data_IF_262374213972
#
_entry.id   IF_262374213972
#
_cell.length_a   1.000
_cell.length_b   1.000
_cell.length_c   1.000
_cell.angle_alpha   90.00
_cell.angle_beta   90.00
_cell.angle_gamma   90.00
#
_symmetry.space_group_name_H-M   'P 1'
#
loop_
_entity.id
_entity.type
_entity.pdbx_description
1 polymer ?
#
# COMPACT_ATOMS: atom_id res chain seq x y z
N UNK A 1 -34.00 -17.87 23.96
CA UNK A 1 -32.10 -18.12 24.77
C UNK A 1 -31.69 -17.19 23.55
N UNK A 2 -30.40 -16.65 23.71
CA UNK A 2 -29.16 -16.53 22.80
C UNK A 2 -28.42 -17.43 22.82
N UNK A 3 -28.18 -17.88 21.47
CA UNK A 3 -27.12 -19.31 21.75
C UNK A 3 -25.75 -18.55 22.00
N UNK A 4 -25.12 -19.62 23.08
CA UNK A 4 -23.56 -18.92 23.32
C UNK A 4 -22.55 -18.80 22.18
N UNK A 5 -22.84 -19.45 20.95
CA UNK A 5 -21.88 -19.21 19.84
C UNK A 5 -22.30 -18.13 19.39
N UNK A 6 -23.49 -17.61 18.92
CA UNK A 6 -24.02 -16.45 18.46
C UNK A 6 -23.37 -15.11 19.51
N UNK A 7 -22.70 -15.01 20.94
CA UNK A 7 -22.32 -14.25 21.88
C UNK A 7 -20.59 -14.43 21.39
N UNK A 8 -20.02 -15.31 20.88
CA UNK A 8 -18.19 -15.39 20.26
C UNK A 8 -18.74 -14.72 19.07
N UNK A 9 -19.08 -15.41 18.22
CA UNK A 9 -19.80 -14.36 16.48
C UNK A 9 -19.45 -13.05 17.27
N UNK A 10 -20.65 -12.94 17.93
CA UNK A 10 -20.48 -11.11 18.22
C UNK A 10 -19.96 -10.02 18.38
N UNK A 11 -18.88 -10.63 19.14
CA UNK A 11 -17.90 -9.87 20.23
C UNK A 11 -16.97 -10.13 18.96
N UNK A 12 -16.08 -11.09 18.29
CA UNK A 12 -15.17 -11.04 17.06
C UNK A 12 -15.59 -9.78 16.14
N UNK A 13 -16.45 -10.43 15.30
CA UNK A 13 -17.53 -9.14 14.47
C UNK A 13 -17.58 -7.69 15.13
N UNK A 14 -17.73 -7.46 15.87
CA UNK A 14 -17.99 -6.55 16.66
C UNK A 14 -16.71 -5.56 16.46
N UNK A 15 -15.75 -6.24 17.44
CA UNK A 15 -14.03 -6.06 17.18
C UNK A 15 -13.32 -6.08 16.03
N UNK A 16 -13.42 -6.65 15.37
CA UNK A 16 -13.44 -6.20 13.76
C UNK A 16 -13.60 -5.15 13.11
N UNK A 17 -15.10 -4.82 12.91
CA UNK A 17 -16.02 -3.60 12.50
C UNK A 17 -15.01 -2.19 12.72
N UNK A 18 -15.38 -2.28 14.19
CA UNK A 18 -14.60 -1.06 14.86
C UNK A 18 -13.01 -0.85 14.97
N UNK A 19 -12.37 -1.79 14.95
CA UNK A 19 -11.07 -1.88 14.00
C UNK A 19 -11.23 -1.56 12.93
N UNK A 20 -11.25 -2.07 11.56
CA UNK A 20 -11.15 -1.21 10.57
C UNK A 20 -11.93 -0.40 10.14
N UNK A 21 -12.77 0.39 11.35
CA UNK A 21 -13.46 1.59 11.03
C UNK A 21 -12.30 2.54 11.55
N UNK A 22 -11.66 2.30 12.56
CA UNK A 22 -10.43 3.10 13.03
C UNK A 22 -8.94 3.16 12.28
N UNK A 23 -9.37 2.58 11.27
CA UNK A 23 -7.74 2.53 10.18
C UNK A 23 -8.41 2.82 8.73
N UNK A 24 -9.74 3.39 8.70
CA UNK A 24 -10.32 3.65 7.50
C UNK A 24 -11.30 4.71 7.68
N UNK A 25 -10.90 5.98 8.33
CA UNK A 25 -11.90 6.72 9.05
C UNK A 25 -11.26 8.27 7.78
N UNK A 26 -12.62 8.80 7.27
CA UNK A 26 -12.57 9.57 5.86
C UNK A 26 -13.14 11.17 6.75
N UNK A 27 -13.41 11.09 7.56
CA UNK A 27 -14.36 12.74 7.97
C UNK A 27 -13.31 12.99 9.17
N UNK A 28 -13.08 14.55 9.50
CA UNK A 28 -12.56 14.69 10.49
C UNK A 28 -13.34 14.58 11.68
N UNK A 29 -14.13 14.11 12.37
CA UNK A 29 -15.07 14.12 13.24
C UNK A 29 -15.93 12.39 13.40
N UNK A 30 -16.03 12.19 14.64
CA UNK A 30 -17.07 11.27 15.11
C UNK A 30 -18.01 10.92 14.45
N UNK A 31 -18.50 10.21 13.95
CA UNK A 31 -20.08 9.27 13.60
C UNK A 31 -20.38 9.05 14.29
N UNK A 32 -22.39 9.65 14.44
CA UNK A 32 -23.06 8.68 15.17
C UNK A 32 -22.64 7.18 15.22
N UNK A 33 -22.50 6.25 16.37
CA UNK A 33 -22.03 4.87 16.43
C UNK A 33 -20.88 4.25 16.13
N UNK A 34 -20.28 5.17 15.28
CA UNK A 34 -18.72 4.84 14.38
C UNK A 34 -17.81 5.79 14.99
N UNK A 35 -17.18 5.76 16.05
CA UNK A 35 -16.36 7.27 16.72
C UNK A 35 -15.28 6.76 16.27
N UNK A 36 -14.88 5.86 15.74
CA UNK A 36 -13.31 5.55 15.43
C UNK A 36 -13.24 5.68 13.22
N UNK A 37 -14.48 5.97 12.60
CA UNK A 37 -14.59 6.31 11.47
C UNK A 37 -13.89 7.61 10.87
N UNK A 38 -13.19 8.03 11.51
CA UNK A 38 -12.73 9.49 11.74
C UNK A 38 -11.35 9.76 11.70
N UNK A 39 -10.52 10.98 11.35
CA UNK A 39 -9.51 11.30 11.73
C UNK A 39 -8.90 10.62 12.85
N UNK A 40 -7.87 10.55 12.76
CA UNK A 40 -6.73 9.75 14.41
C UNK A 40 -5.97 11.25 14.98
N UNK A 41 -6.08 11.69 15.76
CA UNK A 41 -5.01 12.68 17.11
C UNK A 41 -4.63 12.21 17.91
N UNK A 42 -4.02 12.88 18.83
CA UNK A 42 -3.26 12.30 20.38
C UNK A 42 -4.77 12.25 21.03
N UNK A 43 -5.60 12.93 20.77
CA UNK A 43 -7.11 13.23 22.04
C UNK A 43 -8.00 12.44 20.91
N UNK A 44 -8.26 11.78 19.98
CA UNK A 44 -9.08 11.27 19.15
C UNK A 44 -9.40 9.76 19.95
N UNK A 45 -8.79 9.37 20.58
CA UNK A 45 -8.92 7.81 21.54
C UNK A 45 -8.61 6.72 20.30
N UNK A 46 -7.93 7.24 19.39
CA UNK A 46 -7.14 5.91 18.56
C UNK A 46 -6.03 5.37 18.70
N UNK A 47 -5.40 6.08 19.69
CA UNK A 47 -4.00 5.31 20.01
C UNK A 47 -4.56 4.51 21.04
N UNK A 48 -4.78 5.17 21.57
CA UNK A 48 -5.24 3.83 22.93
C UNK A 48 -6.22 2.94 22.46
N UNK A 49 -6.54 3.02 21.78
CA UNK A 49 -7.87 1.57 20.98
C UNK A 49 -7.11 0.86 20.02
N UNK A 50 -5.98 1.55 19.94
CA UNK A 50 -4.54 0.44 18.90
C UNK A 50 -4.07 -0.29 19.72
N UNK A 51 -3.18 0.66 20.84
CA UNK A 51 -2.38 -0.23 21.60
C UNK A 51 -3.62 -1.53 22.20
N UNK A 52 -4.83 -1.17 22.83
CA UNK A 52 -5.50 -2.20 23.39
C UNK A 52 -5.89 -3.39 21.98
N UNK A 53 -6.42 -3.26 20.92
CA UNK A 53 -6.61 -3.99 19.98
C UNK A 53 -5.02 -4.89 19.28
N UNK A 54 -4.33 -4.47 19.97
CA UNK A 54 -2.79 -5.38 19.59
C UNK A 54 -2.92 -6.07 20.83
N UNK A 55 -2.92 -5.48 22.00
CA UNK A 55 -2.66 -6.54 23.04
C UNK A 55 -3.87 -7.67 22.61
N UNK A 56 -5.03 -7.53 22.14
CA UNK A 56 -6.10 -8.22 22.28
C UNK A 56 -5.89 -9.45 20.87
N UNK A 57 -5.30 -8.85 19.71
CA UNK A 57 -4.82 -9.74 18.25
C UNK A 57 -3.65 -10.91 18.89
N UNK A 58 -2.69 -10.19 20.33
CA UNK A 58 -1.52 -11.08 20.31
C UNK A 58 -2.47 -12.42 20.74
N UNK A 59 -3.24 -12.38 21.60
CA UNK A 59 -4.28 -13.72 22.49
C UNK A 59 -4.96 -14.42 21.05
N UNK A 60 -5.13 -13.85 20.25
CA UNK A 60 -5.75 -14.76 19.12
C UNK A 60 -5.35 -15.70 18.31
N UNK A 61 -5.73 -16.75 17.98
CA UNK A 61 -4.98 -17.53 16.94
C UNK A 61 -6.03 -18.45 16.31
N UNK A 62 -5.40 -18.58 14.85
CA UNK A 62 -6.23 -19.40 13.88
C UNK A 62 -6.43 -21.06 14.57
N UNK A 63 -7.40 -21.96 14.68
CA UNK A 63 -7.19 -23.35 14.63
C UNK A 63 -8.20 -23.60 13.41
N UNK A 64 -7.99 -24.95 12.92
CA UNK A 64 -8.83 -25.83 12.31
C UNK A 64 -10.18 -26.64 13.31
N UNK A 65 -10.99 -27.49 12.47
CA UNK A 65 -11.72 -27.91 13.14
C UNK A 65 -11.16 -29.02 14.39
N UNK A 66 -10.36 -29.47 13.60
CA UNK A 66 -9.32 -30.48 14.64
C UNK A 66 -8.73 -29.92 15.28
N UNK A 67 -8.36 -29.25 15.50
CA UNK A 67 -8.12 -28.03 17.20
C UNK A 67 -6.22 -27.38 16.72
N UNK A 68 -5.79 -28.18 15.43
CA UNK A 68 -4.46 -27.92 14.98
C UNK A 68 -4.40 -25.65 14.28
N UNK A 69 -3.59 -25.58 15.28
CA UNK A 69 -2.98 -24.39 15.21
C UNK A 69 -2.57 -23.88 13.71
N UNK A 70 -3.11 -22.73 12.96
CA UNK A 70 -2.96 -22.34 11.56
C UNK A 70 -2.36 -21.48 11.81
N UNK A 71 -0.53 -20.93 11.07
CA UNK A 71 0.28 -20.22 11.43
C UNK A 71 -0.58 -18.97 10.32
N UNK A 72 -0.67 -17.89 9.74
CA UNK A 72 -1.21 -17.63 9.67
C UNK A 72 -1.37 -15.81 9.33
N UNK A 73 -0.52 -15.18 8.40
CA UNK A 73 0.16 -14.06 8.83
C UNK A 73 -1.02 -12.61 9.34
N UNK A 74 -2.15 -12.44 9.22
CA UNK A 74 -2.98 -11.68 9.31
C UNK A 74 -3.32 -11.05 10.33
N UNK A 75 -3.36 -11.78 11.41
CA UNK A 75 -2.74 -10.87 13.09
C UNK A 75 -1.33 -10.35 13.11
N UNK A 76 -0.52 -11.10 12.45
CA UNK A 76 0.83 -10.34 12.73
C UNK A 76 0.82 -9.09 12.00
N UNK A 77 -0.07 -8.65 10.41
CA UNK A 77 0.08 -7.99 9.66
C UNK A 77 -1.22 -6.66 10.08
N UNK A 78 -2.16 -7.65 10.79
CA UNK A 78 -2.88 -6.50 11.47
C UNK A 78 -2.34 -5.24 12.83
N UNK A 79 -1.37 -6.58 13.31
CA UNK A 79 -0.41 -5.97 14.50
C UNK A 79 0.56 -4.76 14.08
N UNK A 80 1.27 -5.09 13.10
CA UNK A 80 2.09 -4.40 12.52
C UNK A 80 1.41 -3.03 11.74
N UNK A 81 0.84 -3.16 11.10
CA UNK A 81 -0.32 -1.83 10.64
C UNK A 81 -0.71 -1.05 11.78
N UNK A 82 -1.21 -1.85 13.33
CA UNK A 82 -1.88 -1.00 14.24
C UNK A 82 -0.48 -0.18 14.80
N UNK A 83 0.83 -0.81 14.96
CA UNK A 83 1.44 -0.06 15.40
C UNK A 83 2.58 0.91 14.36
N UNK A 84 2.48 0.85 13.36
CA UNK A 84 2.96 1.67 12.58
C UNK A 84 1.88 2.93 12.85
N UNK A 85 0.61 3.13 12.21
CA UNK A 85 -0.53 4.07 12.43
C UNK A 85 -0.06 4.82 13.78
N UNK A 86 0.17 4.12 14.99
CA UNK A 86 0.37 4.84 16.48
C UNK A 86 1.72 5.26 16.29
N UNK A 87 2.87 5.04 15.32
CA UNK A 87 4.12 5.62 15.19
C UNK A 87 3.84 6.96 14.40
N UNK A 88 3.15 6.48 13.31
CA UNK A 88 2.94 7.45 12.52
C UNK A 88 2.09 9.00 13.02
N UNK A 89 1.10 8.06 13.79
CA UNK A 89 0.35 9.82 14.69
C UNK A 89 0.92 10.21 15.33
N UNK A 90 2.06 10.04 16.46
CA UNK A 90 2.69 10.58 16.99
C UNK A 90 3.95 11.23 16.53
N UNK A 91 4.67 10.61 15.74
CA UNK A 91 6.17 11.14 15.28
C UNK A 91 5.86 12.28 14.31
N UNK A 92 4.45 12.48 13.46
CA UNK A 92 4.27 13.37 12.27
C UNK A 92 3.64 14.48 13.04
N UNK A 93 3.04 14.11 14.70
CA UNK A 93 2.57 15.30 15.52
C UNK A 93 3.88 16.53 15.78
N UNK A 94 4.83 15.47 16.59
CA UNK A 94 6.08 15.67 17.04
C UNK A 94 6.80 16.49 16.31
N UNK A 95 6.82 15.70 14.84
CA UNK A 95 8.04 16.42 14.20
C UNK A 95 7.44 17.81 12.84
N UNK A 96 6.63 17.81 13.09
CA UNK A 96 5.99 18.51 12.21
C UNK A 96 4.49 19.06 12.86
N UNK A 97 4.06 19.35 13.53
CA UNK A 97 2.80 19.55 14.04
C UNK A 97 1.32 19.02 13.72
N UNK A 98 1.08 18.31 12.77
CA UNK A 98 0.19 17.96 12.66
C UNK A 98 -0.92 17.45 13.59
N UNK A 99 -2.06 18.21 13.17
CA UNK A 99 -3.42 17.80 13.97
C UNK A 99 -3.77 16.11 13.80
N UNK A 100 -3.72 15.98 12.76
CA UNK A 100 -4.67 14.67 13.03
C UNK A 100 -4.05 13.94 11.34
N UNK A 101 -4.32 12.53 11.38
CA UNK A 101 -4.08 11.92 10.09
C UNK A 101 -5.31 11.43 9.96
N UNK A 102 -5.68 11.31 8.21
CA UNK A 102 -7.03 10.81 7.42
C UNK A 102 -6.69 9.41 7.11
N UNK A 103 -7.12 8.14 8.29
CA UNK A 103 -6.57 7.03 8.03
C UNK A 103 -6.67 6.52 6.40
N UNK A 104 -8.16 6.42 5.41
CA UNK A 104 -7.82 6.09 4.17
C UNK A 104 -6.76 6.79 3.53
N UNK A 105 -6.21 7.97 3.34
CA UNK A 105 -4.98 8.31 2.80
C UNK A 105 -3.93 7.25 2.70
N UNK A 106 -4.01 6.39 4.17
CA UNK A 106 -2.80 5.68 4.19
C UNK A 106 -2.79 4.15 3.75
N UNK A 107 -4.07 4.03 2.99
CA UNK A 107 -4.58 2.71 2.33
C UNK A 107 -4.22 2.41 0.90
N UNK A 108 -4.51 1.17 -0.10
CA UNK A 108 -3.98 0.99 -1.18
C UNK A 108 -5.48 1.51 -2.18
N UNK A 109 -6.30 1.60 -1.24
CA UNK A 109 -7.81 1.71 -2.05
C UNK A 109 -7.55 2.93 -3.50
N UNK A 110 -7.39 4.26 -3.20
CA UNK A 110 -7.01 4.82 -4.59
C UNK A 110 -5.82 4.39 -5.65
N UNK A 111 -5.29 3.73 -5.04
CA UNK A 111 -4.70 3.14 -6.26
C UNK A 111 -4.98 2.05 -7.26
N UNK A 112 -5.94 1.21 -6.18
CA UNK A 112 -7.08 0.23 -7.00
C UNK A 112 -8.08 0.77 -7.76
N UNK A 113 -8.43 2.05 -7.13
CA UNK A 113 -9.63 2.76 -7.97
C UNK A 113 -9.06 3.41 -9.10
N UNK A 114 -7.75 3.85 -9.37
CA UNK A 114 -7.18 4.14 -10.22
C UNK A 114 -6.52 2.90 -11.48
N UNK A 115 -6.21 1.44 -11.05
CA UNK A 115 -6.48 0.86 -11.95
C UNK A 115 -7.71 0.32 -12.71
N UNK A 116 -8.81 0.18 -11.67
CA UNK A 116 -10.13 -0.19 -12.18
C UNK A 116 -10.32 0.81 -13.53
N UNK A 117 -10.45 2.18 -12.74
CA UNK A 117 -10.25 3.15 -14.29
C UNK A 117 -9.23 3.05 -15.79
N UNK A 118 -8.26 2.11 -15.45
CA UNK A 118 -7.99 2.09 -16.84
C UNK A 118 -8.23 0.88 -17.00
N UNK A 119 -8.61 -0.14 -16.57
CA UNK A 119 -9.24 -1.37 -17.05
C UNK A 119 -10.81 -0.74 -17.73
N UNK A 120 -11.00 0.38 -17.04
CA UNK A 120 -12.62 0.80 -17.70
C UNK A 120 -12.63 1.28 -19.10
N UNK A 121 -11.29 2.10 -19.64
CA UNK A 121 -10.80 2.70 -20.65
C UNK A 121 -10.93 2.28 -22.24
N UNK A 122 -10.52 1.01 -21.10
CA UNK A 122 -10.33 -0.21 -23.09
C UNK A 122 -11.71 -0.55 -23.62
N UNK A 123 -12.88 0.30 -23.11
CA UNK A 123 -14.07 -0.40 -24.00
C UNK A 123 -14.63 -1.16 -22.79
N UNK A 124 -16.02 -1.66 -22.88
CA UNK A 124 -16.88 -2.16 -22.00
C UNK A 124 -16.07 -3.53 -21.12
N UNK A 125 -16.29 -3.73 -20.10
CA UNK A 125 -15.85 -4.45 -18.58
C UNK A 125 -15.55 -6.12 -19.34
N UNK A 126 -15.90 -6.91 -20.52
CA UNK A 126 -15.99 -7.70 -20.90
C UNK A 126 -14.77 -7.76 -22.58
N UNK A 127 -13.94 -6.98 -22.66
CA UNK A 127 -13.01 -6.85 -23.58
C UNK A 127 -11.61 -6.87 -23.76
N UNK A 128 -11.30 -6.10 -22.20
CA UNK A 128 -9.74 -5.32 -22.18
C UNK A 128 -9.85 -5.76 -20.53
N UNK A 129 -10.29 -6.46 -19.90
CA UNK A 129 -10.25 -6.79 -18.32
C UNK A 129 -8.61 -6.17 -17.97
N UNK A 130 -7.73 -6.78 -18.91
CA UNK A 130 -6.21 -7.01 -18.74
C UNK A 130 -5.68 -6.91 -19.52
N UNK A 131 -4.96 -4.99 -20.08
CA UNK A 131 -4.72 -4.46 -20.45
C UNK A 131 -3.13 -5.11 -20.73
N UNK A 132 -2.77 -5.07 -22.17
CA UNK A 132 -1.44 -5.56 -21.78
C UNK A 132 -0.49 -4.35 -21.86
N UNK A 133 0.85 -4.38 -21.51
CA UNK A 133 1.63 -2.96 -20.89
C UNK A 133 1.26 -1.97 -22.04
N UNK A 134 1.42 -2.30 -23.34
CA UNK A 134 1.64 -0.99 -23.92
C UNK A 134 0.07 -0.04 -24.09
N UNK A 135 -1.18 -1.43 -24.34
CA UNK A 135 -2.42 -0.66 -23.75
C UNK A 135 -2.65 -0.36 -22.41
N UNK A 136 -1.89 -1.03 -21.60
CA UNK A 136 -2.06 -0.36 -20.19
C UNK A 136 -1.12 1.52 -20.64
N UNK A 137 0.24 1.79 -21.24
CA UNK A 137 0.27 2.59 -20.99
C UNK A 137 0.38 4.05 -21.63
N UNK A 138 -0.57 3.81 -22.66
CA UNK A 138 -1.56 3.73 -23.51
C UNK A 138 -2.86 4.91 -22.76
N UNK A 139 -3.90 3.72 -21.95
CA UNK A 139 -4.63 3.92 -21.06
C UNK A 139 -4.16 5.49 -20.12
N UNK A 140 -3.07 5.12 -19.78
CA UNK A 140 -2.07 6.25 -18.72
C UNK A 140 -2.17 7.05 -19.14
N UNK A 141 -1.50 7.49 -20.01
CA UNK A 141 -1.36 8.79 -20.75
C UNK A 141 -2.52 9.73 -21.06
N UNK A 142 -3.67 8.83 -21.88
CA UNK A 142 -5.10 9.52 -22.21
C UNK A 142 -5.91 10.12 -20.65
N UNK A 143 -5.65 8.98 -19.37
CA UNK A 143 -6.47 9.35 -18.22
C UNK A 143 -5.74 10.90 -17.87
N UNK A 144 -4.12 10.70 -17.82
CA UNK A 144 -3.30 11.86 -17.25
C UNK A 144 -3.49 12.80 -18.21
N UNK A 145 -4.14 13.00 -19.46
CA UNK A 145 -4.38 13.97 -20.37
C UNK A 145 -5.70 14.50 -19.92
N UNK A 146 -6.50 13.65 -19.47
CA UNK A 146 -7.69 13.64 -19.35
C UNK A 146 -7.59 14.13 -17.57
N UNK A 147 -6.86 14.70 -16.48
CA UNK A 147 -6.63 14.99 -15.46
C UNK A 147 -7.15 13.57 -14.49
N UNK A 148 -6.72 12.19 -14.86
CA UNK A 148 -7.34 11.43 -13.99
C UNK A 148 -9.24 10.89 -14.19
N UNK A 149 -9.92 11.67 -15.21
CA UNK A 149 -11.11 11.49 -15.02
C UNK A 149 -11.46 10.57 -15.90
N UNK A 150 -12.10 9.23 -15.38
CA UNK A 150 -12.77 8.78 -15.93
C UNK A 150 -14.62 8.42 -16.24
N UNK A 151 -15.10 7.58 -16.85
CA UNK A 151 -16.32 7.37 -17.09
C UNK A 151 -16.67 5.92 -15.61
N UNK A 152 -17.27 6.57 -14.95
CA UNK A 152 -18.01 5.51 -13.26
C UNK A 152 -18.49 4.99 -14.34
N UNK A 153 -18.47 3.70 -14.22
CA UNK A 153 -19.77 2.53 -14.59
C UNK A 153 -20.50 2.50 -13.41
N UNK A 154 -22.17 2.60 -13.58
CA UNK A 154 -23.02 2.60 -12.95
C UNK A 154 -22.97 1.46 -12.18
N UNK A 155 -22.41 0.38 -12.46
CA UNK A 155 -21.85 -0.83 -11.50
C UNK A 155 -20.63 -1.45 -11.06
N UNK A 156 -19.69 0.01 -10.59
CA UNK A 156 -18.47 -0.41 -9.81
C UNK A 156 -18.78 -0.82 -8.59
N UNK A 157 -17.82 -1.74 -8.44
CA UNK A 157 -17.97 -2.48 -6.74
C UNK A 157 -16.92 -1.82 -6.12
N UNK A 158 -16.31 -0.60 -6.54
CA UNK A 158 -15.23 0.05 -5.66
C UNK A 158 -15.45 1.44 -5.31
N UNK A 159 -15.29 1.54 -3.68
CA UNK A 159 -15.83 2.64 -2.86
C UNK A 159 -15.55 4.05 -3.96
N UNK A 160 -16.20 4.81 -4.07
CA UNK A 160 -16.11 6.25 -4.37
C UNK A 160 -15.10 7.08 -3.70
N UNK A 161 -13.50 7.12 -3.67
CA UNK A 161 -13.03 8.00 -2.87
C UNK A 161 -12.84 9.84 -2.87
N UNK A 162 -14.12 10.18 -3.55
CA UNK A 162 -13.96 11.65 -3.47
C UNK A 162 -12.96 12.16 -4.51
N UNK A 163 -12.20 11.49 -4.71
CA UNK A 163 -11.14 11.76 -6.04
C UNK A 163 -11.58 12.95 -7.29
N UNK A 164 -12.23 13.93 -6.87
CA UNK A 164 -12.60 14.48 -8.40
C UNK A 164 -11.35 14.84 -9.10
N UNK A 165 -10.12 14.91 -8.78
CA UNK A 165 -9.45 15.26 -9.74
C UNK A 165 -7.65 15.06 -9.27
N UNK A 166 -6.90 14.95 -9.81
CA UNK A 166 -5.28 15.07 -9.61
C UNK A 166 -5.17 16.20 -8.93
N UNK A 167 -4.15 15.88 -8.04
CA UNK A 167 -3.81 17.21 -7.45
C UNK A 167 -2.87 18.02 -8.10
N UNK A 168 -2.51 18.07 -9.35
CA UNK A 168 -1.85 18.89 -10.16
C UNK A 168 -2.25 18.05 -11.76
N UNK A 169 -2.12 18.95 -12.43
CA UNK A 169 -2.61 18.90 -13.98
C UNK A 169 -1.90 18.67 -14.74
N UNK A 170 -1.57 17.64 -16.02
CA UNK A 170 -0.49 18.32 -16.67
C UNK A 170 0.06 19.24 -17.21
N UNK A 171 -1.09 20.34 -17.30
CA UNK A 171 -0.77 21.43 -17.82
C UNK A 171 -0.15 22.13 -17.33
N UNK A 172 -0.45 21.94 -16.20
CA UNK A 172 0.16 22.82 -14.55
C UNK A 172 1.93 23.00 -14.71
N UNK A 173 2.44 21.19 -14.84
CA UNK A 173 3.18 21.16 -15.62
C UNK A 173 4.37 21.30 -16.40
N UNK A 174 3.64 21.66 -17.16
CA UNK A 174 4.15 22.34 -19.08
C UNK A 174 4.52 23.84 -18.18
N UNK A 175 3.43 24.64 -17.86
CA UNK A 175 3.34 25.60 -17.55
C UNK A 175 4.14 26.72 -16.76
N UNK A 176 4.79 25.51 -15.46
CA UNK A 176 5.27 26.25 -14.85
C UNK A 176 6.53 26.84 -15.49
N UNK A 177 6.89 27.79 -15.02
CA UNK A 177 8.21 28.62 -15.83
C UNK A 177 9.39 28.33 -14.50
N UNK A 178 10.20 27.95 -14.83
CA UNK A 178 11.67 28.21 -14.48
C UNK A 178 12.39 29.04 -14.06
N UNK A 179 11.81 29.52 -12.40
CA UNK A 179 11.92 30.23 -11.99
C UNK A 179 13.32 30.24 -10.60
N UNK A 180 14.47 30.75 -11.13
CA UNK A 180 15.66 30.70 -10.42
C UNK A 180 15.79 31.44 -9.19
N UNK A 181 14.56 31.55 -8.26
CA UNK A 181 14.38 32.20 -7.10
C UNK A 181 14.56 31.52 -5.75
N UNK A 182 15.44 32.67 -5.17
CA UNK A 182 15.84 31.88 -3.92
C UNK A 182 14.91 32.18 -3.06
N UNK A 183 14.80 30.99 -1.66
CA UNK A 183 13.51 31.19 -0.88
C UNK A 183 13.40 32.30 -0.10
N UNK A 184 12.14 32.88 -0.06
CA UNK A 184 12.03 33.83 0.87
C UNK A 184 11.03 33.30 1.97
N UNK A 185 11.18 33.76 3.51
CA UNK A 185 10.38 33.09 4.12
C UNK A 185 9.02 33.09 4.54
N UNK A 186 8.51 34.16 3.70
CA UNK A 186 6.77 34.11 4.30
C UNK A 186 5.81 34.29 3.35
N UNK A 187 5.04 33.17 2.86
CA UNK A 187 3.79 33.03 2.37
C UNK A 187 3.04 31.55 2.12
N UNK A 188 2.06 31.86 3.25
CA UNK A 188 1.31 30.30 3.88
C UNK A 188 0.58 30.34 2.25
N UNK A 189 0.84 29.35 1.18
CA UNK A 189 0.74 28.75 0.47
C UNK A 189 0.86 27.26 0.52
N UNK A 190 0.13 26.01 0.31
CA UNK A 190 0.55 24.75 -0.29
C UNK A 190 1.25 24.70 -1.88
N UNK A 191 1.80 25.91 -2.13
CA UNK A 191 3.20 25.32 -3.06
C UNK A 191 3.43 24.34 -2.74
N UNK A 192 3.22 23.63 -3.72
CA UNK A 192 4.49 22.24 -4.02
C UNK A 192 5.66 22.62 -4.56
N UNK A 193 6.18 23.34 -3.56
CA UNK A 193 7.61 24.12 -4.31
C UNK A 193 8.49 22.92 -4.36
N UNK A 194 8.37 22.00 -5.36
CA UNK A 194 9.23 21.52 -6.04
C UNK A 194 10.37 22.21 -5.87
N UNK A 195 10.91 22.09 -4.73
CA UNK A 195 12.30 22.48 -4.86
C UNK A 195 13.29 21.54 -5.72
N UNK A 196 13.43 21.87 -7.32
CA UNK A 196 14.22 21.61 -8.35
C UNK A 196 15.43 21.84 -7.60
N UNK A 197 15.88 20.97 -6.47
CA UNK A 197 17.24 20.91 -6.91
C UNK A 197 17.13 20.02 -7.89
N UNK A 198 18.51 20.51 -9.18
CA UNK A 198 18.42 18.95 -9.98
C UNK A 198 18.67 18.00 -9.17
N UNK A 199 17.78 17.23 -9.80
CA UNK A 199 17.17 15.62 -8.99
C UNK A 199 18.46 14.89 -9.44
N UNK A 200 19.52 15.00 -9.01
CA UNK A 200 20.21 14.13 -9.02
C UNK A 200 19.94 12.28 -8.60
N UNK A 201 18.69 12.70 -7.90
CA UNK A 201 18.12 11.10 -8.09
C UNK A 201 18.07 10.02 -8.90
N UNK A 202 19.08 10.05 -9.87
CA UNK A 202 19.41 8.67 -10.48
C UNK A 202 19.79 7.81 -9.91
N UNK A 203 20.80 8.01 -8.31
CA UNK A 203 20.36 7.42 -7.84
C UNK A 203 19.48 6.61 -6.78
N UNK A 204 17.89 7.36 -6.75
CA UNK A 204 16.95 6.53 -5.76
C UNK A 204 16.13 5.94 -7.03
N UNK A 205 16.11 6.46 -8.19
CA UNK A 205 15.65 5.59 -9.01
C UNK A 205 16.22 3.90 -9.70
N UNK A 206 17.66 4.38 -9.72
CA UNK A 206 18.26 3.02 -10.19
C UNK A 206 17.95 2.05 -8.79
N UNK A 207 18.10 2.57 -7.48
CA UNK A 207 18.09 2.26 -6.52
C UNK A 207 16.73 0.98 -6.48
N UNK A 208 15.99 1.98 -6.43
CA UNK A 208 14.33 1.15 -6.82
C UNK A 208 13.92 -0.05 -7.97
N UNK A 209 14.61 0.27 -9.13
CA UNK A 209 14.54 -0.05 -10.23
C UNK A 209 15.76 -1.68 -9.98
N UNK A 210 16.62 -1.27 -9.32
CA UNK A 210 17.44 -2.13 -9.23
C UNK A 210 17.07 -3.77 -7.96
N UNK A 211 16.35 -2.68 -6.87
CA UNK A 211 15.57 -4.01 -6.29
C UNK A 211 14.54 -4.39 -6.63
N UNK A 212 13.63 -3.78 -7.66
CA UNK A 212 12.40 -3.93 -7.77
C UNK A 212 12.58 -5.48 -8.71
N UNK A 213 13.91 -5.19 -9.47
CA UNK A 213 14.40 -6.27 -10.63
C UNK A 213 14.67 -7.40 -10.19
N UNK A 214 15.42 -7.43 -9.02
CA UNK A 214 15.36 -8.55 -8.36
C UNK A 214 14.91 -9.38 -7.49
N UNK A 215 13.42 -8.34 -7.00
CA UNK A 215 12.75 -9.32 -6.51
C UNK A 215 11.62 -10.47 -7.44
N UNK A 216 11.69 -9.71 -8.66
CA UNK A 216 10.96 -10.00 -9.90
C UNK A 216 11.74 -11.23 -10.60
N UNK A 217 13.03 -11.53 -10.55
CA UNK A 217 14.49 -12.36 -10.85
C UNK A 217 14.04 -13.66 -9.88
N UNK A 218 14.11 -13.07 -8.01
CA UNK A 218 13.63 -14.22 -7.59
C UNK A 218 12.00 -14.76 -7.78
N UNK A 219 11.16 -14.69 -8.58
CA UNK A 219 9.97 -15.00 -8.79
C UNK A 219 10.28 -15.62 -10.05
N UNK A 220 11.05 -15.40 -10.78
CA UNK A 220 11.17 -16.30 -12.57
C UNK A 220 12.30 -17.29 -12.03
N UNK A 221 13.24 -17.05 -11.01
CA UNK A 221 14.44 -18.30 -10.33
C UNK A 221 13.53 -19.65 -10.12
N UNK A 222 12.56 -18.99 -9.17
CA UNK A 222 11.79 -19.85 -8.21
C UNK A 222 10.85 -20.47 -9.52
N UNK A 223 10.26 -20.48 -11.15
CA UNK A 223 9.81 -21.26 -12.04
C UNK A 223 10.81 -21.34 -12.56
N UNK A 224 11.90 -21.55 -12.92
CA UNK A 224 13.06 -22.08 -13.48
C UNK A 224 13.28 -22.79 -13.04
N UNK A 225 13.10 -22.78 -11.78
CA UNK A 225 13.20 -24.60 -10.76
C UNK A 225 12.53 -25.70 -11.17
N UNK A 226 11.38 -25.20 -11.54
CA UNK A 226 10.05 -25.82 -12.06
C UNK A 226 10.78 -27.14 -13.20
N UNK A 227 11.80 -26.25 -14.11
CA UNK A 227 11.85 -26.63 -15.45
C UNK A 227 12.64 -27.77 -14.96
N UNK A 228 12.85 -29.56 -15.65
CA UNK A 228 13.95 -30.29 -15.89
C UNK A 228 15.04 -29.41 -16.65
N UNK A 229 15.26 -28.30 -17.05
CA UNK A 229 16.58 -27.73 -17.44
C UNK A 229 18.20 -28.05 -16.45
N UNK A 230 19.49 -28.84 -17.35
CA UNK A 230 20.49 -28.55 -16.66
C UNK A 230 21.16 -27.19 -16.35
N UNK A 231 20.99 -26.27 -17.49
CA UNK A 231 21.54 -25.30 -16.96
C UNK A 231 20.46 -24.07 -16.10
N UNK A 232 19.22 -24.74 -16.14
CA UNK A 232 18.56 -23.78 -14.76
C UNK A 232 18.16 -24.33 -13.54
N UNK A 233 19.57 -25.85 -13.49
CA UNK A 233 19.57 -26.34 -12.45
C UNK A 233 20.96 -25.38 -11.05
N UNK A 234 21.55 -24.98 -12.52
CA UNK A 234 22.67 -24.08 -12.12
C UNK A 234 22.09 -22.92 -11.42
N UNK A 235 22.59 -23.09 -10.01
CA UNK A 235 20.92 -22.31 -8.74
C UNK A 235 21.29 -20.70 -9.13
N UNK A 236 20.35 -19.83 -9.91
CA UNK A 236 20.13 -18.43 -9.75
C UNK A 236 19.96 -17.57 -8.81
N UNK A 237 19.70 -18.66 -7.60
CA UNK A 237 19.19 -18.05 -5.91
C UNK A 237 20.56 -17.83 -5.50
N UNK A 238 20.54 -17.11 -4.60
CA UNK A 238 21.68 -16.70 -3.67
C UNK A 238 21.28 -17.09 -2.16
N UNK A 239 22.52 -17.72 -1.24
CA UNK A 239 21.91 -17.39 0.43
C UNK A 239 22.75 -15.63 0.86
N UNK A 240 23.76 -15.17 0.11
CA UNK A 240 24.31 -14.08 0.26
C UNK A 240 23.53 -12.63 0.01
N UNK A 241 23.25 -12.19 1.15
CA UNK A 241 22.18 -10.86 1.72
C UNK A 241 23.02 -9.96 0.93
N UNK A 242 22.54 -8.85 0.05
CA UNK A 242 22.69 -7.55 -0.20
C UNK A 242 21.48 -6.68 -0.64
N UNK A 243 22.17 -5.19 -0.42
CA UNK A 243 21.07 -3.99 -1.02
C UNK A 243 19.70 -4.30 -1.42
N UNK A 244 20.83 -5.44 -2.98
CA UNK A 244 19.83 -5.58 -3.81
C UNK A 244 18.40 -6.34 -3.47
N UNK A 245 18.55 -6.88 -2.73
CA UNK A 245 17.21 -7.88 -1.71
C UNK A 245 16.52 -7.06 -0.73
N UNK A 246 16.82 -5.94 -0.55
CA UNK A 246 16.21 -5.14 0.37
C UNK A 246 14.34 -5.55 0.30
N UNK A 247 13.45 -5.20 -0.91
CA UNK A 247 12.20 -5.63 -1.40
C UNK A 247 12.20 -6.85 -1.18
N UNK A 248 12.97 -7.57 -1.14
CA UNK A 248 12.62 -9.30 -0.75
C UNK A 248 12.53 -9.41 0.19
N UNK A 249 13.19 -8.94 1.30
CA UNK A 249 13.82 -8.94 2.82
C UNK A 249 12.35 -8.38 3.65
N UNK A 250 11.71 -7.05 2.93
CA UNK A 250 10.80 -6.38 3.00
C UNK A 250 9.57 -7.18 3.02
N UNK A 251 9.16 -8.05 1.74
CA UNK A 251 8.15 -9.03 1.76
C UNK A 251 8.14 -10.21 2.06
N UNK A 252 8.87 -10.55 2.92
CA UNK A 252 9.55 -11.90 3.53
C UNK A 252 8.53 -11.59 5.22
N UNK A 253 7.36 -12.40 5.11
CA UNK A 253 6.72 -11.65 5.79
C UNK A 253 6.30 -12.53 7.18
N UNK A 254 7.40 -13.85 6.92
CA UNK A 254 7.28 -15.46 7.66
C UNK A 254 8.75 -15.98 8.34
N UNK A 255 8.44 -15.19 9.46
CA UNK A 255 10.09 -15.98 10.53
C UNK A 255 9.93 -17.64 10.65
N UNK A 256 8.79 -18.01 10.68
CA UNK A 256 8.71 -19.86 10.75
C UNK A 256 8.54 -20.47 9.44
N UNK A 257 8.43 -19.52 8.38
CA UNK A 257 8.98 -20.27 7.20
C UNK A 257 9.90 -19.36 6.47
N UNK A 258 11.20 -19.23 6.81
CA UNK A 258 12.40 -18.48 5.56
C UNK A 258 12.20 -19.48 4.30
N UNK A 259 12.77 -18.28 3.45
CA UNK A 259 13.29 -18.65 2.30
C UNK A 259 11.64 -18.90 1.27
N UNK A 260 10.80 -18.34 1.50
CA UNK A 260 9.41 -18.38 0.56
C UNK A 260 9.56 -17.20 -0.73
N UNK A 261 10.34 -16.64 -0.63
CA UNK A 261 10.75 -15.76 -1.20
C UNK A 261 11.99 -15.92 -1.94
N UNK A 262 12.51 -16.36 -3.11
CA UNK A 262 14.14 -16.66 -3.16
C UNK A 262 14.41 -15.20 -3.63
N UNK A 263 16.09 -15.47 -3.34
CA UNK A 263 17.13 -14.51 -3.80
C UNK A 263 17.83 -14.47 -4.49
N UNK A 264 17.70 -13.86 -5.87
CA UNK A 264 18.60 -14.40 -7.10
C UNK A 264 19.91 -14.01 -6.67
N UNK A 265 20.87 -14.23 -7.42
CA UNK A 265 21.92 -13.76 -7.96
C UNK A 265 22.04 -12.48 -8.78
N UNK A 266 22.60 -11.07 -8.34
CA UNK A 266 22.95 -9.91 -8.99
C UNK A 266 23.69 -10.80 -10.11
N UNK A 267 24.40 -11.39 -10.31
CA UNK A 267 24.64 -11.65 -11.90
C UNK A 267 23.52 -12.44 -12.88
N UNK A 268 22.36 -13.15 -12.01
CA UNK A 268 21.09 -13.58 -12.81
C UNK A 268 20.50 -12.38 -12.96
N UNK A 269 20.39 -10.82 -12.22
CA UNK A 269 19.89 -9.76 -12.12
C UNK A 269 20.24 -9.15 -13.82
N UNK A 270 21.60 -9.17 -13.80
CA UNK A 270 22.40 -8.80 -15.03
C UNK A 270 21.97 -9.08 -16.47
N UNK A 271 21.41 -10.09 -16.19
CA UNK A 271 20.68 -10.60 -18.13
C UNK A 271 19.19 -10.31 -18.56
N UNK A 272 18.99 -9.39 -17.53
CA UNK A 272 17.18 -8.69 -17.49
C UNK A 272 17.05 -7.21 -18.23
#
# INVERSE_FOLDING_TARGET
MKDPSARGTSKILKFFDTLFDSVNGHTLREQRGKIYKCAASLQSGHIRFWSDSIKELRRMQFKTEIGKILSVSSLNNWICTLEAFRFLTTNLKKKYELEYIIPTYLNQDPLENFFEQMRQYGGNRNRNVNPSSTVFLNHFKTLLLNNLVSRHSLHANCQNDDSYNGLVTLKHFLLLPVSEEKPNDNCETMAIIEQRKSLSNRNYTYYIDKISITYVNGFISKKLKMLQCPLCKNNPCTEDVSEWHDLVICREYNVQCPNRLKKCTPEFVKFS
#
